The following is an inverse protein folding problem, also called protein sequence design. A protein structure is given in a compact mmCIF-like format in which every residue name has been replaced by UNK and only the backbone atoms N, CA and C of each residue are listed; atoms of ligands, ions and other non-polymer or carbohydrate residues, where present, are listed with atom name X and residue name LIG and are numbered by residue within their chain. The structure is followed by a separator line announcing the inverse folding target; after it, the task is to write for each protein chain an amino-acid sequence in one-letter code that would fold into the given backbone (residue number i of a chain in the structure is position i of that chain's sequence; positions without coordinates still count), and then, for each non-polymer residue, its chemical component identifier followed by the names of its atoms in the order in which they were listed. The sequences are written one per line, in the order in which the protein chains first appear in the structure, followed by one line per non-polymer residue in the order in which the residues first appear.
data_IF_773473423143
#
_entry.id   IF_773473423143
#
_cell.length_a   1.000
_cell.length_b   1.000
_cell.length_c   1.000
_cell.angle_alpha   90.00
_cell.angle_beta   90.00
_cell.angle_gamma   90.00
#
_symmetry.space_group_name_H-M   'P 1'
#
loop_
_entity.id
_entity.type
_entity.pdbx_description
1 polymer ?
#
# COMPACT_ATOMS: atom_id res chain seq x y z
N UNK A 1 10.02 7.66 -16.44
CA UNK A 1 9.82 8.11 -14.94
C UNK A 1 7.96 7.93 -14.38
N UNK A 2 7.82 7.72 -13.49
CA UNK A 2 6.61 7.16 -13.09
C UNK A 2 5.80 8.54 -12.38
N UNK A 3 4.92 8.89 -13.01
CA UNK A 3 3.56 9.64 -12.60
C UNK A 3 3.61 9.79 -10.70
N UNK A 4 4.55 8.76 -9.76
CA UNK A 4 4.73 8.33 -8.73
C UNK A 4 6.06 8.96 -8.07
N UNK A 5 6.85 9.05 -9.22
CA UNK A 5 8.14 9.55 -8.83
C UNK A 5 8.80 10.98 -9.00
N UNK A 6 7.42 11.80 -9.93
CA UNK A 6 7.48 12.90 -9.89
C UNK A 6 6.69 13.56 -8.59
N UNK A 7 5.32 13.35 -7.91
CA UNK A 7 4.75 13.43 -6.73
C UNK A 7 5.51 13.33 -5.40
N UNK A 8 6.22 12.31 -5.95
CA UNK A 8 7.52 12.59 -4.66
C UNK A 8 8.34 13.04 -4.41
N UNK A 9 9.28 13.87 -5.70
CA UNK A 9 9.82 14.86 -5.73
C UNK A 9 9.19 16.17 -5.95
N UNK A 10 7.70 16.48 -5.86
CA UNK A 10 7.55 18.22 -5.98
C UNK A 10 7.14 18.41 -4.11
N UNK A 11 6.86 17.15 -3.31
CA UNK A 11 6.26 17.04 -1.59
C UNK A 11 7.58 17.24 -1.68
N UNK A 12 8.64 16.62 -1.65
CA UNK A 12 9.93 16.79 -0.84
C UNK A 12 10.44 18.18 -1.38
N UNK A 13 10.35 19.07 -2.11
CA UNK A 13 10.49 20.54 -2.28
C UNK A 13 9.63 21.50 -1.71
N UNK A 14 8.65 21.38 -0.99
CA UNK A 14 7.66 22.14 -0.40
C UNK A 14 8.01 22.78 1.12
N UNK A 15 9.02 22.29 1.47
CA UNK A 15 8.48 21.96 3.18
C UNK A 15 9.35 22.92 4.24
N UNK A 16 9.63 24.17 3.81
CA UNK A 16 9.57 25.27 4.84
C UNK A 16 8.88 26.08 4.42
N UNK A 17 8.24 25.87 6.19
CA UNK A 17 7.28 27.23 6.79
C UNK A 17 5.53 26.89 7.18
N UNK A 18 5.57 26.32 8.71
CA UNK A 18 5.34 26.24 9.43
C UNK A 18 4.77 25.22 10.48
N UNK A 19 4.92 25.92 11.65
CA UNK A 19 5.84 24.84 12.95
C UNK A 19 5.05 23.47 13.39
N UNK A 20 3.72 23.66 13.69
CA UNK A 20 3.40 22.38 14.15
C UNK A 20 2.64 21.58 13.62
N UNK A 21 1.23 22.15 13.60
CA UNK A 21 -0.03 21.74 12.78
C UNK A 21 -0.02 21.31 11.54
N UNK A 22 1.18 22.27 10.69
CA UNK A 22 1.32 21.89 9.60
C UNK A 22 1.95 20.79 9.01
N UNK A 23 3.04 20.56 9.99
CA UNK A 23 3.85 19.57 10.01
C UNK A 23 2.72 17.98 9.90
N UNK A 24 2.34 17.95 10.99
CA UNK A 24 1.62 16.55 11.25
C UNK A 24 0.74 16.45 10.67
N UNK A 25 0.01 17.75 9.54
CA UNK A 25 -0.73 17.53 8.88
C UNK A 25 0.28 17.00 6.74
N UNK A 26 1.10 17.33 6.66
CA UNK A 26 2.34 17.15 6.02
C UNK A 26 2.96 15.27 6.31
N UNK A 27 2.97 14.98 6.98
CA UNK A 27 3.42 13.44 7.59
C UNK A 27 2.05 12.98 7.48
N UNK A 28 1.28 13.29 8.20
CA UNK A 28 -0.15 12.13 7.34
C UNK A 28 -0.39 12.42 5.61
N UNK A 29 -0.34 13.18 5.20
CA UNK A 29 -0.09 13.24 3.59
C UNK A 29 1.00 12.67 2.81
N UNK A 30 2.32 12.62 3.64
CA UNK A 30 2.99 11.52 3.37
C UNK A 30 2.53 10.07 3.68
N UNK A 31 2.41 9.81 4.33
CA UNK A 31 1.99 8.18 4.99
C UNK A 31 0.78 8.24 3.93
N UNK A 32 -0.65 9.10 3.52
CA UNK A 32 -1.72 8.84 2.60
C UNK A 32 -1.10 8.33 1.38
N UNK A 33 -0.15 8.80 0.90
CA UNK A 33 0.27 8.95 -0.42
C UNK A 33 1.18 7.51 -0.64
N UNK A 34 2.00 7.27 0.62
CA UNK A 34 2.63 5.93 0.66
C UNK A 34 1.45 4.61 0.44
N UNK A 35 0.25 4.75 1.50
CA UNK A 35 -1.19 4.09 1.78
C UNK A 35 -1.47 3.52 0.13
N UNK A 36 -1.45 5.16 -0.61
CA UNK A 36 -1.81 4.49 -2.06
C UNK A 36 -1.23 3.99 -2.75
N UNK A 37 0.23 3.58 -2.57
CA UNK A 37 1.38 2.96 -3.23
C UNK A 37 0.44 1.39 -2.59
N UNK A 38 0.69 1.55 -1.70
CA UNK A 38 0.57 0.49 -1.42
C UNK A 38 -0.22 -0.59 -1.62
N UNK A 39 -1.71 0.42 -1.57
CA UNK A 39 -3.41 -0.36 -2.06
C UNK A 39 -2.60 -0.88 -3.77
N UNK A 40 -2.16 0.14 -4.48
CA UNK A 40 -2.31 -0.05 -5.66
C UNK A 40 -1.18 -1.11 -6.05
N UNK A 41 -0.27 -1.71 -5.08
CA UNK A 41 0.78 -2.80 -5.30
C UNK A 41 -0.07 -4.24 -5.14
N UNK A 42 -1.09 -3.94 -4.09
CA UNK A 42 -1.79 -5.07 -3.73
C UNK A 42 -2.69 -5.17 -4.51
N UNK A 43 -3.43 -4.55 -5.14
CA UNK A 43 -4.29 -4.38 -6.77
C UNK A 43 -3.38 -5.22 -7.42
N UNK A 44 -2.58 -4.79 -8.02
CA UNK A 44 -1.80 -5.48 -9.06
C UNK A 44 -1.43 -7.10 -9.02
N UNK A 45 -1.02 -7.55 -7.58
CA UNK A 45 -0.85 -8.81 -7.29
C UNK A 45 -1.90 -9.81 -7.66
N UNK A 46 -3.59 -8.84 -6.62
CA UNK A 46 -4.37 -9.97 -7.28
C UNK A 46 -4.83 -10.06 -8.12
N UNK A 47 -4.40 -9.00 -9.64
CA UNK A 47 -4.74 -9.08 -11.03
C UNK A 47 -4.06 -10.44 -11.14
N UNK A 48 -2.40 -10.27 -10.76
CA UNK A 48 -1.55 -11.34 -11.29
C UNK A 48 -2.29 -12.88 -10.79
N UNK A 49 -2.51 -12.80 -9.50
CA UNK A 49 -3.15 -14.20 -9.22
C UNK A 49 -4.41 -14.42 -9.43
N UNK A 50 -5.14 -13.83 -9.77
CA UNK A 50 -6.75 -13.97 -10.32
C UNK A 50 -6.35 -14.50 -12.19
N UNK A 51 -5.25 -13.93 -12.78
CA UNK A 51 -4.88 -14.17 -13.63
C UNK A 51 -4.28 -15.79 -14.04
N UNK A 52 -3.41 -15.72 -12.83
CA UNK A 52 -2.50 -17.58 -12.94
C UNK A 52 -3.77 -18.14 -12.71
N UNK A 53 -4.58 -18.14 -11.81
CA UNK A 53 -5.70 -19.22 -10.86
C UNK A 53 -6.60 -19.30 -12.38
N UNK A 54 -6.62 -18.26 -12.86
CA UNK A 54 -8.11 -18.66 -14.02
C UNK A 54 -7.09 -19.18 -15.28
N UNK A 55 -6.09 -19.20 -15.40
CA UNK A 55 -5.31 -19.96 -16.22
C UNK A 55 -5.32 -21.34 -16.26
N UNK A 56 -4.51 -21.43 -14.60
CA UNK A 56 -4.31 -22.95 -14.30
C UNK A 56 -5.99 -24.11 -14.06
N UNK A 57 -6.66 -23.30 -14.13
CA UNK A 57 -8.57 -23.94 -13.92
C UNK A 57 -8.98 -24.06 -15.39
N UNK A 58 -8.03 -23.43 -16.32
CA UNK A 58 -8.95 -23.54 -17.75
C UNK A 58 -8.26 -24.35 -18.66
N UNK A 59 -6.86 -24.32 -18.14
CA UNK A 59 -5.77 -25.01 -19.18
C UNK A 59 -5.16 -26.24 -18.71
N UNK A 60 -4.62 -26.31 -17.59
CA UNK A 60 -4.55 -27.55 -16.65
C UNK A 60 -5.44 -28.75 -15.86
N UNK A 61 -5.03 -29.93 -16.59
CA UNK A 61 -6.37 -30.70 -16.09
C UNK A 61 -5.48 -31.86 -14.47
N UNK A 62 -6.11 -31.63 -14.10
CA UNK A 62 -5.87 -32.13 -12.21
C UNK A 62 -4.52 -31.24 -11.78
N UNK A 63 -4.85 -29.68 -11.90
CA UNK A 63 -4.03 -29.02 -11.10
C UNK A 63 -4.12 -28.77 -9.92
N UNK A 64 -3.00 -28.75 -8.91
CA UNK A 64 -3.39 -28.20 -7.71
C UNK A 64 -2.59 -27.06 -7.09
N UNK A 65 -3.37 -25.84 -6.94
CA UNK A 65 -3.56 -24.71 -6.89
C UNK A 65 -2.56 -24.46 -5.44
N UNK A 66 -2.66 -25.10 -4.53
CA UNK A 66 -2.19 -25.09 -3.19
C UNK A 66 -0.66 -25.23 -3.20
N UNK A 67 -0.34 -26.54 -4.31
CA UNK A 67 0.74 -26.48 -4.36
C UNK A 67 1.84 -25.87 -5.03
N UNK A 68 1.49 -24.95 -6.18
CA UNK A 68 2.13 -23.88 -6.90
C UNK A 68 2.76 -22.86 -6.46
N UNK A 69 4.36 -22.95 -6.44
CA UNK A 69 4.93 -21.87 -6.02
C UNK A 69 5.11 -20.48 -6.38
N UNK A 70 4.32 -20.52 -7.76
CA UNK A 70 4.17 -19.07 -7.72
C UNK A 70 2.88 -18.72 -7.45
N UNK A 71 1.93 -19.15 -6.90
CA UNK A 71 0.95 -18.85 -6.34
C UNK A 71 0.91 -18.42 -4.80
N UNK A 72 1.61 -19.41 -4.42
CA UNK A 72 2.07 -19.21 -2.73
C UNK A 72 2.70 -17.76 -2.55
N UNK A 73 4.07 -17.64 -3.70
CA UNK A 73 5.01 -16.28 -3.29
C UNK A 73 4.12 -15.13 -3.69
N UNK A 74 2.86 -14.65 -4.43
CA UNK A 74 2.19 -13.64 -4.69
C UNK A 74 0.98 -14.12 -3.52
N UNK A 75 0.39 -15.14 -2.71
CA UNK A 75 -0.06 -14.63 -1.80
C UNK A 75 0.67 -14.28 -0.29
N UNK A 76 2.27 -14.60 -0.51
CA UNK A 76 2.88 -14.17 0.56
C UNK A 76 3.56 -12.84 -0.04
N UNK A 77 3.56 -12.86 -0.70
CA UNK A 77 3.74 -11.05 -1.46
C UNK A 77 2.49 -10.15 -0.76
N UNK A 78 1.22 -10.54 -0.92
CA UNK A 78 -0.12 -9.82 -0.68
C UNK A 78 -0.25 -9.71 0.88
N UNK A 79 0.27 -10.98 1.36
CA UNK A 79 0.32 -10.20 2.99
C UNK A 79 0.91 -9.47 3.72
N UNK A 80 2.49 -9.57 3.27
CA UNK A 80 3.07 -9.06 3.27
C UNK A 80 2.98 -7.41 3.67
N UNK A 81 2.13 -6.77 2.26
CA UNK A 81 1.64 -6.03 1.91
C UNK A 81 0.86 -5.31 2.81
N UNK A 82 -0.18 -6.40 3.06
CA UNK A 82 -1.20 -5.95 3.94
C UNK A 82 -0.99 -5.27 5.54
N UNK A 83 0.35 -6.41 5.98
CA UNK A 83 0.75 -5.74 6.61
C UNK A 83 1.20 -4.91 7.26
N UNK A 84 2.22 -4.19 5.66
CA UNK A 84 2.86 -2.55 6.12
C UNK A 84 1.61 -1.68 6.03
N UNK A 85 0.32 -2.10 4.81
CA UNK A 85 -0.66 -1.17 4.88
C UNK A 85 -1.26 -1.26 6.06
N UNK A 86 -1.57 -2.02 7.05
CA UNK A 86 -2.09 -2.22 8.52
C UNK A 86 -0.95 -1.34 9.30
N UNK A 87 0.36 -1.23 9.34
CA UNK A 87 1.19 -0.55 10.05
C UNK A 87 1.04 0.89 10.24
N UNK A 88 1.03 1.42 8.39
CA UNK A 88 0.72 2.34 7.86
C UNK A 88 -0.37 3.34 8.59
N UNK A 89 -1.35 2.78 8.57
CA UNK A 89 -2.69 3.03 9.15
C UNK A 89 -3.08 3.19 10.35
N UNK A 90 -2.48 2.51 11.25
CA UNK A 90 -2.23 2.57 12.86
C UNK A 90 -1.20 3.75 12.83
N UNK A 91 -0.01 4.31 12.72
CA UNK A 91 0.26 5.39 12.62
C UNK A 91 -0.29 6.31 12.18
N UNK A 92 -1.44 6.68 10.95
CA UNK A 92 -1.70 7.55 11.01
C UNK A 92 -2.55 7.41 12.41
N UNK A 93 -3.87 6.65 12.58
CA UNK A 93 -4.22 6.38 13.77
C UNK A 93 -3.24 7.24 14.86
N UNK A 94 -2.10 6.73 15.08
CA UNK A 94 -1.87 7.29 15.81
C UNK A 94 -1.49 9.03 16.45
N UNK A 95 -1.03 9.41 15.04
CA UNK A 95 -1.09 10.90 15.17
C UNK A 95 -1.98 11.73 14.93
N UNK A 96 -3.59 11.22 14.75
CA UNK A 96 -4.50 11.87 14.88
C UNK A 96 -4.99 11.46 16.40
N UNK A 97 -4.78 10.61 17.01
CA UNK A 97 -5.47 10.45 18.57
C UNK A 97 -4.46 11.46 19.36
N UNK A 98 -3.13 11.45 19.23
CA UNK A 98 -1.67 12.34 20.01
C UNK A 98 -2.05 13.34 19.70
N UNK A 99 -2.80 14.35 18.58
CA UNK A 99 -2.88 15.70 18.18
C UNK A 99 -4.15 16.36 18.65
N UNK A 100 -5.10 15.05 19.26
CA UNK A 100 -6.51 16.00 19.30
C UNK A 100 -7.24 16.09 18.02
N UNK A 101 -6.69 15.80 16.57
CA UNK A 101 -7.12 15.65 15.06
C UNK A 101 -8.51 15.61 15.29
N UNK A 102 -8.82 14.47 16.44
CA UNK A 102 -10.17 13.55 16.54
C UNK A 102 -10.68 14.41 17.17
N UNK A 103 -11.31 15.45 17.31
CA UNK A 103 -12.06 16.81 18.21
C UNK A 103 -13.58 16.76 17.29
N UNK A 104 -14.37 16.20 17.93
CA UNK A 104 -15.45 15.71 17.25
C UNK A 104 -16.40 15.27 16.01
#
# INVERSE_FOLDING_TARGET
MSLWEKLRKGLSESLQTAQDKTSEYTKIGRIKIDILGLKKEIEENFLELGGKVYHFVTHEKNYNLKKNKEIEQIIVRIKELEGELEAYEQEIKKIREEDGLDVK
#
